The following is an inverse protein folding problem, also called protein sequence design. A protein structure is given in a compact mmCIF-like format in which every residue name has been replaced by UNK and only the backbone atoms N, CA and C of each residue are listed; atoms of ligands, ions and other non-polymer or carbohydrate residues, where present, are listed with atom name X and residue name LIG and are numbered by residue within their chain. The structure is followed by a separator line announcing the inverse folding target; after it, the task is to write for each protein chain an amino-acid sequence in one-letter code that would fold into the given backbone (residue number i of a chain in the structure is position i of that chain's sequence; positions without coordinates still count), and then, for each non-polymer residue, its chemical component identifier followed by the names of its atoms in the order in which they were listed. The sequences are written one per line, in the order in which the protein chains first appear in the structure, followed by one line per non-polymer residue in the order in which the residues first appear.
data_IF_204540956315
#
_entry.id   IF_204540956315
#
_cell.length_a   1.000
_cell.length_b   1.000
_cell.length_c   1.000
_cell.angle_alpha   90.00
_cell.angle_beta   90.00
_cell.angle_gamma   90.00
#
_symmetry.space_group_name_H-M   'P 1'
#
loop_
_entity.id
_entity.type
_entity.pdbx_description
1 polymer ?
#
# COMPACT_ATOMS: atom_id res chain seq x y z
N UNK A 1 -25.49 -4.20 -1.11
CA UNK A 1 -24.58 -3.46 -0.73
C UNK A 1 -24.18 -2.11 -1.44
N UNK A 2 -23.79 -0.63 -1.05
CA UNK A 2 -23.50 0.12 -2.16
C UNK A 2 -21.79 -0.38 -2.51
N UNK A 3 -21.34 -0.38 -3.79
CA UNK A 3 -19.90 -0.43 -4.04
C UNK A 3 -19.39 0.38 -3.84
N UNK A 4 -18.13 0.37 -3.24
CA UNK A 4 -17.47 1.60 -2.17
C UNK A 4 -16.63 2.30 -3.22
N UNK A 5 -17.34 3.85 -3.79
CA UNK A 5 -16.76 3.68 -4.91
C UNK A 5 -14.74 4.43 -4.52
N UNK A 6 -14.08 4.84 -5.36
CA UNK A 6 -12.40 4.68 -5.58
C UNK A 6 -11.99 3.73 -4.65
N UNK A 7 -12.37 2.43 -4.70
CA UNK A 7 -11.38 1.34 -4.12
C UNK A 7 -11.26 1.01 -5.55
N UNK A 8 -9.90 0.23 -5.82
CA UNK A 8 -9.42 -0.77 -6.74
C UNK A 8 -9.50 -2.08 -6.25
N UNK A 9 -9.88 -3.64 -7.14
CA UNK A 9 -9.40 -4.38 -6.41
C UNK A 9 -8.09 -4.70 -7.37
N UNK A 10 -7.60 -5.94 -6.64
CA UNK A 10 -6.39 -6.30 -6.83
C UNK A 10 -5.92 -6.77 -8.63
N UNK A 11 -6.95 -7.47 -9.31
CA UNK A 11 -6.71 -7.54 -10.35
C UNK A 11 -6.82 -6.70 -11.20
N UNK A 12 -7.70 -5.59 -10.62
CA UNK A 12 -7.74 -4.43 -11.50
C UNK A 12 -6.19 -3.48 -11.52
N UNK A 13 -5.58 -3.40 -10.36
CA UNK A 13 -4.74 -2.98 -10.34
C UNK A 13 -3.27 -3.81 -10.88
N UNK A 14 -3.34 -5.19 -10.69
CA UNK A 14 -2.79 -5.63 -11.94
C UNK A 14 -2.64 -5.49 -13.19
N UNK A 15 -4.00 -4.96 -13.49
CA UNK A 15 -4.21 -4.89 -15.35
C UNK A 15 -3.20 -3.31 -15.52
N UNK A 16 -3.74 -2.25 -14.48
CA UNK A 16 -3.14 -1.17 -14.10
C UNK A 16 -1.60 -1.12 -14.32
N UNK A 17 -1.07 -1.96 -13.76
CA UNK A 17 0.73 -2.30 -13.75
C UNK A 17 0.84 -2.64 -14.32
N UNK A 18 -0.08 -3.79 -15.46
CA UNK A 18 1.06 -4.07 -16.44
C UNK A 18 0.87 -3.50 -17.76
N UNK A 19 0.39 -2.19 -17.55
CA UNK A 19 -0.09 -1.19 -18.50
C UNK A 19 1.08 -0.19 -18.43
N UNK A 20 1.80 0.00 -17.51
CA UNK A 20 2.50 0.70 -16.99
C UNK A 20 1.38 2.37 -15.96
N UNK A 21 0.45 2.23 -15.56
CA UNK A 21 -0.30 3.06 -15.33
C UNK A 21 0.00 3.68 -13.52
N UNK A 22 0.16 2.43 -13.28
CA UNK A 22 0.70 2.68 -11.49
C UNK A 22 1.72 1.71 -11.37
N UNK A 23 3.27 2.14 -11.17
CA UNK A 23 4.44 1.71 -11.04
C UNK A 23 4.24 1.23 -9.54
N UNK A 24 3.76 2.72 -8.42
CA UNK A 24 4.36 2.45 -7.49
C UNK A 24 2.86 2.16 -6.32
N UNK A 25 2.89 1.27 -5.24
CA UNK A 25 2.13 1.27 -4.11
C UNK A 25 2.52 1.74 -3.08
N UNK A 26 1.84 2.73 -1.90
CA UNK A 26 2.08 3.41 -0.85
C UNK A 26 0.77 2.41 0.39
N UNK A 27 1.83 1.65 0.84
CA UNK A 27 1.30 0.77 2.30
C UNK A 27 1.51 1.93 3.12
N UNK A 28 0.49 2.21 3.64
CA UNK A 28 0.81 3.40 4.85
C UNK A 28 -0.29 3.24 6.18
N UNK A 29 0.37 3.35 7.00
CA UNK A 29 -0.66 3.66 8.38
C UNK A 29 -0.58 4.73 9.43
N UNK A 30 -1.37 5.23 10.30
CA UNK A 30 -0.98 6.70 10.74
C UNK A 30 -0.25 6.84 11.79
N UNK A 31 0.71 7.54 12.30
CA UNK A 31 1.64 7.40 13.53
C UNK A 31 0.57 7.63 14.65
N UNK A 32 1.25 8.45 15.67
CA UNK A 32 0.77 9.58 17.28
C UNK A 32 0.02 10.71 16.47
N UNK A 33 0.27 11.15 15.39
CA UNK A 33 0.35 12.36 14.99
C UNK A 33 -0.69 12.66 13.93
N UNK A 34 -1.52 11.11 13.23
CA UNK A 34 -1.87 11.05 12.55
C UNK A 34 -0.82 11.44 10.86
N UNK A 35 0.59 11.31 10.64
CA UNK A 35 0.92 11.28 9.85
C UNK A 35 0.81 10.09 9.19
N UNK A 36 1.05 9.73 7.72
CA UNK A 36 1.15 8.79 6.96
C UNK A 36 2.75 8.13 7.46
N UNK A 37 3.01 7.06 7.96
CA UNK A 37 4.49 6.39 7.66
C UNK A 37 4.16 5.24 7.27
N UNK A 38 5.44 4.44 6.13
CA UNK A 38 5.13 3.11 5.60
C UNK A 38 6.59 2.88 4.89
N UNK A 39 5.64 2.24 3.80
CA UNK A 39 6.72 1.70 2.71
C UNK A 39 6.04 1.92 1.34
N UNK A 40 7.17 2.55 0.46
CA UNK A 40 7.01 2.30 -1.14
C UNK A 40 7.10 1.12 -1.42
N UNK A 41 6.67 0.23 -2.16
CA UNK A 41 6.94 -0.36 -3.28
C UNK A 41 6.65 -0.94 -4.52
N UNK A 42 7.45 -1.42 -5.29
CA UNK A 42 7.27 -1.62 -6.68
C UNK A 42 5.80 -2.25 -6.91
N UNK A 43 5.02 -1.48 -7.95
CA UNK A 43 3.21 -2.18 -7.70
C UNK A 43 3.37 -4.02 -8.17
N UNK A 44 4.77 -4.54 -8.68
CA UNK A 44 4.71 -5.77 -8.93
C UNK A 44 4.58 -6.69 -7.67
N UNK A 45 5.86 -6.10 -7.43
CA UNK A 45 6.27 -6.90 -6.11
C UNK A 45 5.74 -6.48 -5.10
N UNK A 46 4.13 -5.67 -4.78
CA UNK A 46 3.49 -5.35 -3.90
C UNK A 46 2.51 -6.68 -4.35
N UNK A 47 1.99 -6.86 -5.52
CA UNK A 47 1.04 -7.66 -6.05
C UNK A 47 1.73 -8.97 -5.56
N UNK A 48 2.88 -9.51 -5.81
CA UNK A 48 3.45 -10.98 -5.55
C UNK A 48 3.77 -11.03 -4.14
N UNK A 49 3.70 -10.03 -3.40
CA UNK A 49 4.26 -10.34 -1.93
C UNK A 49 3.31 -9.85 -0.97
N UNK A 50 3.81 -8.62 -1.04
CA UNK A 50 3.17 -7.48 -0.04
C UNK A 50 1.42 -7.78 0.45
N UNK A 51 0.66 -7.86 -0.48
CA UNK A 51 -0.46 -7.99 -0.98
C UNK A 51 -0.89 -9.55 -0.16
N UNK A 52 -0.13 -10.38 -0.14
CA UNK A 52 -0.75 -11.82 -0.38
C UNK A 52 -0.07 -12.16 1.41
N UNK A 53 1.40 -11.91 1.41
CA UNK A 53 1.77 -12.44 3.10
C UNK A 53 1.80 -11.31 3.60
N UNK A 54 1.55 -9.77 3.72
CA UNK A 54 1.70 -8.91 4.59
C UNK A 54 3.07 -7.98 4.64
N UNK A 55 3.69 -7.45 5.35
CA UNK A 55 4.55 -6.43 4.94
C UNK A 55 4.91 -6.21 6.56
N UNK A 56 6.25 -6.27 7.37
CA UNK A 56 6.35 -5.83 8.01
C UNK A 56 6.97 -3.97 8.54
N UNK A 57 6.70 -3.72 9.68
CA UNK A 57 7.14 -2.12 9.95
C UNK A 57 7.66 -2.48 11.21
N UNK A 58 8.74 -1.16 11.65
CA UNK A 58 9.06 -0.98 12.93
C UNK A 58 8.29 -0.59 13.89
N UNK A 59 8.30 -0.84 15.02
CA UNK A 59 7.05 -0.40 15.90
C UNK A 59 7.46 0.97 16.44
N UNK A 60 8.96 1.18 16.25
CA UNK A 60 9.37 2.80 16.33
C UNK A 60 8.67 3.64 15.08
N UNK A 61 8.13 3.15 14.37
CA UNK A 61 7.60 4.55 13.05
C UNK A 61 5.88 4.83 13.76
N UNK A 62 5.84 3.76 14.71
CA UNK A 62 4.55 4.47 15.51
C UNK A 62 4.40 5.90 16.39
N UNK A 63 5.58 6.21 16.76
CA UNK A 63 6.11 6.91 18.40
C UNK A 63 6.99 7.96 17.41
N UNK A 64 7.74 7.66 16.92
CA UNK A 64 9.14 8.63 16.38
C UNK A 64 8.51 9.90 15.65
N UNK A 65 9.70 11.01 15.98
CA UNK A 65 9.26 12.16 15.35
C UNK A 65 10.61 12.87 14.17
N UNK A 66 10.10 12.38 13.08
CA UNK A 66 11.14 12.68 12.00
C UNK A 66 10.52 13.88 11.56
#
# INVERSE_FOLDING_TARGET
MSENQGLLHLDELRALARRDEIDTVLVVFTDLYGRFMGKRFDADFFLESAAKDGTHCCNYLLTVDM
#
